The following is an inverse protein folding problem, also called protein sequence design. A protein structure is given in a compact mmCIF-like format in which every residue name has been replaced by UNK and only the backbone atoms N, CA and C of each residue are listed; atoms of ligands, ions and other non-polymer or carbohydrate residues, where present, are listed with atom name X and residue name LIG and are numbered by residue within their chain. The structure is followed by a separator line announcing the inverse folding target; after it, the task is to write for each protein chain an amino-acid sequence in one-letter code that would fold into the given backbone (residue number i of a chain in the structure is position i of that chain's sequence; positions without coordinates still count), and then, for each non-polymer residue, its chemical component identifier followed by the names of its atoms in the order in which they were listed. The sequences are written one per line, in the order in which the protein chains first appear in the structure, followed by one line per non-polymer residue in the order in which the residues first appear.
data_IF_533253713383
#
_entry.id   IF_533253713383
#
_cell.length_a   1.000
_cell.length_b   1.000
_cell.length_c   1.000
_cell.angle_alpha   90.00
_cell.angle_beta   90.00
_cell.angle_gamma   90.00
#
_symmetry.space_group_name_H-M   'P 1'
#
loop_
_entity.id
_entity.type
_entity.pdbx_description
1 polymer ?
#
# COMPACT_ATOMS: atom_id res chain seq x y z
N UNK A 1 -3.60 -8.03 -27.63
CA UNK A 1 -4.36 -8.46 -26.72
C UNK A 1 -5.04 -9.64 -26.40
N UNK A 2 -4.17 -10.48 -25.22
CA UNK A 2 -5.12 -11.52 -25.26
C UNK A 2 -6.24 -12.04 -24.59
N UNK A 3 -6.84 -12.49 -25.04
CA UNK A 3 -8.28 -13.00 -24.81
C UNK A 3 -8.63 -13.58 -23.66
N UNK A 4 -9.17 -12.78 -22.42
CA UNK A 4 -8.99 -12.84 -21.17
C UNK A 4 -10.78 -13.90 -20.76
N UNK A 5 -11.44 -14.54 -21.47
CA UNK A 5 -12.51 -15.67 -21.69
C UNK A 5 -11.85 -17.16 -22.15
N UNK A 6 -10.72 -17.61 -21.58
CA UNK A 6 -10.30 -18.68 -22.07
C UNK A 6 -10.34 -19.69 -20.98
N UNK A 7 -11.75 -19.48 -19.73
CA UNK A 7 -12.57 -20.39 -19.01
C UNK A 7 -13.82 -20.67 -19.56
N UNK A 8 -14.83 -20.28 -20.55
CA UNK A 8 -15.82 -19.95 -20.34
C UNK A 8 -16.92 -21.13 -20.17
N UNK A 9 -16.43 -22.51 -20.28
CA UNK A 9 -17.11 -23.67 -19.84
C UNK A 9 -16.35 -24.69 -19.21
N UNK A 10 -17.40 -24.88 -17.91
CA UNK A 10 -17.25 -26.18 -16.68
C UNK A 10 -16.54 -27.01 -17.53
N UNK A 11 -16.70 -27.70 -18.27
CA UNK A 11 -16.46 -28.71 -18.79
C UNK A 11 -15.08 -28.78 -19.72
N UNK A 12 -14.65 -27.69 -20.27
CA UNK A 12 -13.69 -27.94 -20.80
C UNK A 12 -12.24 -26.94 -19.93
N UNK A 13 -12.90 -26.72 -18.53
CA UNK A 13 -11.80 -26.17 -17.26
C UNK A 13 -11.66 -27.63 -16.27
N UNK A 14 -12.53 -28.65 -16.48
CA UNK A 14 -12.74 -30.04 -15.75
C UNK A 14 -11.63 -31.19 -16.79
N UNK A 15 -11.90 -31.03 -17.96
CA UNK A 15 -11.14 -32.19 -19.31
C UNK A 15 -9.46 -31.48 -18.89
N UNK A 16 -9.06 -29.64 -18.81
CA UNK A 16 -7.80 -29.56 -18.30
C UNK A 16 -7.26 -29.84 -17.28
N UNK A 17 -7.98 -29.61 -16.15
CA UNK A 17 -7.80 -29.92 -14.91
C UNK A 17 -7.04 -32.01 -15.10
N UNK A 18 -8.08 -32.29 -15.42
CA UNK A 18 -7.55 -33.65 -15.59
C UNK A 18 -6.22 -34.12 -16.51
N UNK A 19 -6.25 -33.46 -17.61
CA UNK A 19 -4.53 -33.11 -18.23
C UNK A 19 -3.44 -32.49 -17.49
N UNK A 20 -3.66 -32.18 -16.29
CA UNK A 20 -2.55 -31.24 -15.38
C UNK A 20 -2.16 -32.18 -14.39
N UNK A 21 -3.10 -33.50 -14.12
CA UNK A 21 -2.39 -34.37 -13.61
C UNK A 21 -1.20 -35.19 -13.75
N UNK A 22 -0.26 -35.27 -13.28
CA UNK A 22 1.05 -35.95 -13.74
C UNK A 22 2.17 -35.36 -12.90
N UNK A 23 3.14 -36.15 -13.06
CA UNK A 23 4.93 -35.76 -13.19
C UNK A 23 4.86 -34.90 -14.26
N UNK A 24 5.22 -33.49 -13.64
CA UNK A 24 5.86 -32.27 -13.71
C UNK A 24 7.46 -31.80 -13.76
N UNK A 25 7.93 -31.70 -14.50
CA UNK A 25 9.29 -31.29 -14.61
C UNK A 25 9.73 -30.33 -14.71
N UNK A 26 10.86 -29.26 -14.11
CA UNK A 26 11.06 -27.83 -14.27
C UNK A 26 12.11 -28.31 -15.56
N UNK A 27 11.57 -27.11 -16.69
CA UNK A 27 12.49 -27.41 -17.63
C UNK A 27 12.60 -25.74 -17.95
N UNK A 28 13.09 -24.93 -16.91
CA UNK A 28 13.62 -23.20 -17.09
C UNK A 28 13.55 -23.07 -16.26
N UNK A 29 14.44 -22.14 -15.77
CA UNK A 29 14.67 -21.39 -14.56
C UNK A 29 15.03 -19.72 -14.67
N UNK A 30 14.27 -19.21 -14.30
CA UNK A 30 14.41 -17.45 -14.08
C UNK A 30 15.05 -16.96 -13.21
N UNK A 31 16.03 -16.05 -12.80
CA UNK A 31 15.79 -15.28 -11.72
C UNK A 31 15.84 -13.58 -12.02
N UNK A 32 15.30 -12.56 -11.22
CA UNK A 32 14.91 -10.92 -11.74
C UNK A 32 15.52 -10.55 -10.17
N UNK A 33 16.13 -9.50 -10.12
CA UNK A 33 15.98 -8.86 -8.99
C UNK A 33 14.95 -7.91 -9.10
N UNK A 34 14.45 -7.28 -8.48
CA UNK A 34 13.32 -5.98 -8.74
C UNK A 34 13.17 -5.42 -7.40
N UNK A 35 12.87 -3.87 -7.85
CA UNK A 35 12.61 -2.94 -6.99
C UNK A 35 11.61 -2.36 -6.36
N UNK A 36 10.61 -2.56 -5.69
CA UNK A 36 8.93 -1.87 -4.90
C UNK A 36 9.36 -1.27 -4.31
N UNK A 37 8.45 -0.04 -4.67
CA UNK A 37 9.07 1.59 -4.68
C UNK A 37 7.25 1.81 -3.48
N UNK A 38 7.58 1.85 -1.87
CA UNK A 38 6.66 2.18 -1.48
C UNK A 38 5.45 2.97 -2.10
N UNK A 39 3.97 3.08 -1.92
CA UNK A 39 3.14 3.88 -2.42
C UNK A 39 3.20 5.13 -1.44
N UNK A 40 2.67 6.07 -2.58
CA UNK A 40 2.66 7.42 -1.34
C UNK A 40 1.47 7.16 -0.32
N UNK A 41 1.20 8.02 0.83
CA UNK A 41 0.36 8.10 1.36
C UNK A 41 -1.44 8.52 0.65
N UNK A 42 -2.44 7.98 1.59
CA UNK A 42 -3.54 7.76 0.91
C UNK A 42 -4.28 8.86 0.53
N UNK A 43 -5.02 8.75 -1.01
CA UNK A 43 -5.95 9.85 -1.17
C UNK A 43 -6.80 8.81 -0.43
N UNK A 44 -8.56 9.71 -0.71
CA UNK A 44 -9.44 8.62 -0.32
C UNK A 44 -9.43 7.65 -1.39
N UNK A 45 -9.80 8.10 -2.59
CA UNK A 45 -9.60 6.90 -3.79
C UNK A 45 -8.99 5.99 -2.86
N UNK A 46 -7.64 5.40 -2.91
CA UNK A 46 -6.70 4.45 -3.05
C UNK A 46 -7.13 4.16 -1.41
N UNK A 47 -7.45 4.69 -0.24
CA UNK A 47 -8.04 4.34 1.19
C UNK A 47 -9.22 3.60 0.62
N UNK A 48 -10.66 3.93 0.18
CA UNK A 48 -11.21 3.14 -0.15
C UNK A 48 -11.10 1.79 -1.18
N UNK A 49 -10.03 1.69 -1.82
CA UNK A 49 -9.77 0.55 -2.48
C UNK A 49 -8.65 -0.20 -1.39
N UNK A 50 -7.49 -0.04 -1.07
CA UNK A 50 -7.39 -0.89 -0.07
C UNK A 50 -8.42 -1.33 1.54
N UNK A 51 -8.73 -0.27 1.66
CA UNK A 51 -9.79 -0.91 2.86
C UNK A 51 -10.78 -1.96 2.22
N UNK A 52 -11.24 -2.06 1.13
CA UNK A 52 -11.99 -3.07 0.25
C UNK A 52 -11.42 -4.09 0.35
N UNK A 53 -9.67 -4.43 -0.63
CA UNK A 53 -9.07 -4.90 -0.26
C UNK A 53 -8.79 -6.14 0.75
N UNK A 54 -8.37 -5.00 1.71
CA UNK A 54 -7.75 -5.87 3.05
C UNK A 54 -8.55 -5.74 4.19
N UNK A 55 -9.45 -5.25 4.20
CA UNK A 55 -11.05 -5.23 5.82
C UNK A 55 -12.15 -5.67 5.07
N UNK A 56 -12.08 -5.91 3.55
CA UNK A 56 -13.40 -6.12 2.94
C UNK A 56 -14.82 -5.54 3.41
N UNK A 57 -14.69 -3.96 3.21
CA UNK A 57 -15.74 -2.95 3.93
C UNK A 57 -15.87 -2.60 2.57
N UNK A 58 -17.06 -2.20 2.81
CA UNK A 58 -17.76 -0.85 1.62
C UNK A 58 -17.02 0.45 2.02
N UNK A 59 -17.65 1.55 0.63
CA UNK A 59 -17.26 2.38 0.94
C UNK A 59 -17.77 3.39 1.96
N UNK A 60 -18.96 3.28 2.12
CA UNK A 60 -19.63 4.04 3.13
C UNK A 60 -19.00 3.79 4.17
N UNK A 61 -18.58 1.97 4.59
CA UNK A 61 -18.30 1.86 5.99
C UNK A 61 -16.82 2.47 6.46
N UNK A 62 -16.17 2.53 5.22
CA UNK A 62 -14.73 2.96 5.17
C UNK A 62 -14.37 4.48 5.81
N UNK A 63 -15.77 5.17 4.76
CA UNK A 63 -16.08 6.46 5.42
C UNK A 63 -16.25 7.18 6.47
N UNK A 64 -17.38 6.35 7.07
CA UNK A 64 -17.73 6.50 8.23
C UNK A 64 -16.74 6.20 9.66
N UNK A 65 -16.16 5.29 9.29
CA UNK A 65 -15.24 5.00 10.30
C UNK A 65 -13.88 5.97 10.40
N UNK A 66 -13.30 6.48 9.00
CA UNK A 66 -12.37 7.72 8.89
C UNK A 66 -13.22 8.74 8.61
N UNK A 67 -14.49 8.96 9.34
CA UNK A 67 -15.04 10.31 9.89
C UNK A 67 -14.58 10.22 11.48
N UNK A 68 -14.96 9.14 12.24
CA UNK A 68 -14.66 8.89 13.56
C UNK A 68 -12.97 9.62 13.54
N UNK A 69 -12.37 8.47 13.32
CA UNK A 69 -10.55 9.06 13.47
C UNK A 69 -10.85 10.27 12.93
N UNK A 70 -11.11 10.98 12.26
CA UNK A 70 -11.05 12.36 11.86
C UNK A 70 -11.05 13.08 13.29
N UNK A 71 -12.32 13.29 14.06
CA UNK A 71 -13.32 13.50 14.75
C UNK A 71 -12.67 13.36 16.29
N UNK A 72 -12.17 12.03 16.10
CA UNK A 72 -11.20 11.84 17.13
C UNK A 72 -9.24 12.26 17.64
N UNK A 73 -9.22 13.31 16.65
CA UNK A 73 -8.19 13.51 16.07
C UNK A 73 -6.86 12.72 15.97
N UNK A 74 -7.22 11.67 15.11
CA UNK A 74 -6.18 10.42 15.15
C UNK A 74 -5.31 10.52 13.66
N UNK A 75 -6.79 11.30 12.78
CA UNK A 75 -6.30 11.47 11.67
C UNK A 75 -6.47 12.47 10.34
N UNK A 76 -5.61 13.40 9.87
CA UNK A 76 -6.29 13.99 9.18
C UNK A 76 -7.58 13.98 7.80
N UNK A 77 -8.00 15.43 7.27
CA UNK A 77 -9.25 14.72 6.93
C UNK A 77 -9.55 13.87 5.51
N UNK A 78 -10.25 13.04 5.68
CA UNK A 78 -9.94 11.40 4.87
C UNK A 78 -11.10 11.74 3.45
N UNK A 79 -11.15 13.04 3.22
CA UNK A 79 -11.63 13.35 1.83
C UNK A 79 -10.65 14.33 1.00
N UNK A 80 -9.48 13.84 0.35
CA UNK A 80 -8.52 14.36 -0.14
C UNK A 80 -8.27 13.30 -1.74
N UNK A 81 -7.72 14.27 -2.65
CA UNK A 81 -7.35 13.81 -3.46
C UNK A 81 -5.88 14.52 -3.98
N UNK A 82 -5.26 14.46 -2.83
CA UNK A 82 -3.56 14.80 -2.74
C UNK A 82 -2.77 13.63 -1.70
N UNK A 83 -1.73 13.45 -2.32
CA UNK A 83 -1.29 12.44 -1.61
C UNK A 83 0.11 13.28 -0.69
N UNK A 84 -0.07 14.99 -0.61
CA UNK A 84 1.22 15.59 -0.08
C UNK A 84 1.07 15.34 1.40
N UNK A 85 2.24 15.91 1.73
CA UNK A 85 2.35 16.44 3.11
C UNK A 85 3.36 17.13 3.60
N UNK A 86 2.85 17.81 4.53
CA UNK A 86 3.31 18.58 4.76
C UNK A 86 5.00 19.19 5.68
N UNK A 87 5.78 19.95 4.95
CA UNK A 87 7.28 19.46 5.04
C UNK A 87 7.44 19.62 6.60
N UNK A 88 6.94 19.94 8.04
CA UNK A 88 7.47 19.80 9.10
C UNK A 88 6.61 18.55 9.82
N UNK A 89 5.90 17.78 9.20
CA UNK A 89 5.53 16.46 9.26
C UNK A 89 6.24 15.20 8.46
N UNK A 90 7.03 15.41 7.29
CA UNK A 90 8.13 14.49 6.87
C UNK A 90 9.02 14.67 7.94
N UNK A 91 9.64 14.97 8.59
CA UNK A 91 10.59 14.91 9.70
C UNK A 91 10.50 14.16 10.42
N UNK A 92 9.00 14.43 11.13
CA UNK A 92 8.49 13.37 12.05
C UNK A 92 8.26 12.36 11.83
N UNK A 93 7.99 12.07 10.61
CA UNK A 93 7.39 10.51 10.08
C UNK A 93 8.82 9.74 9.68
N UNK A 94 9.72 10.57 9.09
CA UNK A 94 11.36 10.18 8.79
C UNK A 94 12.18 9.62 10.49
N UNK A 95 11.51 10.45 11.49
CA UNK A 95 12.20 10.16 12.62
C UNK A 95 11.54 9.10 13.60
N UNK A 96 10.03 9.04 12.99
CA UNK A 96 9.32 7.43 13.76
C UNK A 96 9.66 6.20 12.63
N UNK A 97 9.75 6.36 11.65
CA UNK A 97 10.81 5.02 11.07
C UNK A 97 11.88 5.17 11.39
N UNK A 98 12.77 5.96 11.60
CA UNK A 98 13.91 5.37 12.22
C UNK A 98 14.05 4.71 13.79
N UNK A 99 13.06 5.55 14.04
CA UNK A 99 12.80 4.86 15.44
C UNK A 99 12.53 3.80 15.82
N UNK A 100 11.39 3.06 14.70
CA UNK A 100 10.21 1.83 14.86
C UNK A 100 11.48 0.90 13.77
N UNK A 101 12.18 1.11 13.08
CA UNK A 101 13.05 0.26 12.18
C UNK A 101 14.37 0.36 11.83
N UNK A 102 14.98 1.16 12.12
CA UNK A 102 16.30 1.77 12.28
C UNK A 102 16.86 2.94 11.05
N UNK A 103 17.89 3.05 11.42
CA UNK A 103 17.91 4.34 10.08
C UNK A 103 18.31 3.66 8.88
N UNK A 104 18.53 2.28 8.87
CA UNK A 104 18.93 1.26 7.28
C UNK A 104 17.61 1.28 6.51
N UNK A 105 16.21 1.35 7.75
CA UNK A 105 14.99 1.49 7.24
C UNK A 105 14.49 2.77 6.12
N UNK A 106 15.60 4.00 6.03
CA UNK A 106 15.18 5.25 5.33
C UNK A 106 15.92 4.78 3.92
N UNK A 107 15.47 6.07 3.21
CA UNK A 107 15.65 5.91 1.67
C UNK A 107 17.42 6.43 1.71
N UNK A 108 17.89 5.70 1.05
CA UNK A 108 19.62 6.29 0.71
C UNK A 108 19.27 7.03 -0.51
N UNK A 109 20.49 7.80 -0.68
CA UNK A 109 20.40 9.00 -1.66
C UNK A 109 20.44 7.85 -3.11
N UNK A 110 20.12 8.59 -4.02
CA UNK A 110 19.53 7.14 -5.26
C UNK A 110 17.92 6.69 -5.59
N UNK A 111 17.79 5.97 -4.48
CA UNK A 111 16.71 5.21 -4.21
C UNK A 111 15.24 5.90 -3.83
N UNK A 112 14.70 5.93 -5.03
CA UNK A 112 12.98 5.61 -5.47
C UNK A 112 11.74 5.59 -4.48
N UNK A 113 11.19 7.09 -3.88
CA UNK A 113 10.35 7.52 -3.57
C UNK A 113 9.39 7.87 -3.81
N UNK A 114 7.94 8.40 -3.40
CA UNK A 114 7.09 8.92 -3.43
C UNK A 114 7.44 10.74 -3.42
N UNK A 115 7.37 10.97 -4.54
CA UNK A 115 6.97 12.94 -4.31
C UNK A 115 5.92 13.29 -3.36
N UNK A 116 6.08 14.06 -2.01
CA UNK A 116 5.25 14.07 -1.04
C UNK A 116 5.13 15.64 -0.54
N UNK A 117 5.98 15.97 -1.37
CA UNK A 117 5.95 17.90 -1.13
C UNK A 117 5.68 18.63 -2.41
N UNK A 118 4.72 19.61 -2.74
CA UNK A 118 4.60 20.47 -3.81
C UNK A 118 6.01 20.45 -4.56
N UNK A 119 6.58 20.25 -5.68
CA UNK A 119 7.34 21.30 -6.76
C UNK A 119 7.32 23.14 -6.38
N UNK A 120 8.50 23.53 -6.37
CA UNK A 120 8.68 25.21 -5.81
C UNK A 120 7.82 25.97 -7.12
N UNK A 121 7.27 25.81 -8.09
CA UNK A 121 6.73 26.25 -8.96
C UNK A 121 4.92 26.09 -8.91
N UNK A 122 4.36 26.00 -8.39
CA UNK A 122 2.58 25.43 -7.89
C UNK A 122 2.31 26.71 -6.86
N UNK A 123 1.01 27.66 -7.15
CA UNK A 123 0.57 28.38 -6.59
C UNK A 123 -0.01 27.78 -5.70
N UNK A 124 0.23 27.92 -4.61
CA UNK A 124 -0.62 27.42 -3.05
C UNK A 124 -1.87 27.63 -2.70
N UNK A 125 -2.78 27.15 -3.75
CA UNK A 125 -4.35 26.57 -3.23
C UNK A 125 -4.26 25.57 -3.63
N UNK A 126 -3.98 24.43 -3.18
CA UNK A 126 -4.03 23.01 -2.27
C UNK A 126 -3.31 22.74 -1.01
N UNK A 127 -4.06 23.41 -0.24
CA UNK A 127 -4.00 22.98 1.31
C UNK A 127 -4.01 21.90 1.71
N UNK A 128 -4.93 20.65 0.76
CA UNK A 128 -5.20 19.46 0.80
C UNK A 128 -3.64 18.49 0.87
N UNK A 129 -3.67 17.37 2.58
CA UNK A 129 -3.20 17.14 2.72
C UNK A 129 -3.66 15.13 2.60
N UNK A 130 -2.66 14.60 2.46
CA UNK A 130 -3.26 13.23 2.41
C UNK A 130 -4.22 12.88 3.81
N UNK A 131 -4.22 11.81 3.58
CA UNK A 131 -5.20 10.82 4.73
C UNK A 131 -3.96 10.33 5.41
N UNK A 132 -3.41 10.31 6.67
CA UNK A 132 -2.58 10.65 7.00
C UNK A 132 -2.80 10.35 8.88
N UNK A 133 -2.17 9.36 9.54
CA UNK A 133 -2.28 10.01 11.48
C UNK A 133 -1.44 11.64 11.62
N UNK A 134 -2.72 11.85 12.20
CA UNK A 134 -2.53 13.77 13.48
C UNK A 134 -0.82 13.35 13.77
N UNK A 135 -0.54 12.28 14.38
CA UNK A 135 0.65 12.32 14.91
C UNK A 135 1.58 10.67 14.70
N UNK A 136 2.48 10.55 13.83
CA UNK A 136 3.40 9.35 13.13
C UNK A 136 3.63 8.66 14.38
N UNK A 137 4.53 8.97 15.31
CA UNK A 137 4.31 8.30 16.86
C UNK A 137 3.49 7.57 17.93
N UNK A 138 2.24 8.09 17.37
CA UNK A 138 1.02 7.16 17.81
C UNK A 138 0.48 5.95 17.25
N UNK A 139 0.79 4.70 17.89
CA UNK A 139 0.63 3.79 17.39
C UNK A 139 -0.59 2.93 17.48
N UNK A 140 -0.85 2.49 16.69
CA UNK A 140 -1.91 1.83 16.24
C UNK A 140 -2.37 0.95 17.74
N UNK A 141 -1.62 0.69 18.87
CA UNK A 141 -2.10 -0.25 19.94
C UNK A 141 -2.72 1.30 20.74
N UNK A 142 -2.25 2.13 20.28
CA UNK A 142 -2.92 3.49 21.80
C UNK A 142 -4.36 4.00 20.33
N UNK A 143 -4.62 3.59 19.73
CA UNK A 143 -6.19 3.58 19.59
C UNK A 143 -7.06 2.76 19.97
N UNK A 144 -8.29 3.20 20.81
CA UNK A 144 -9.11 1.71 20.91
C UNK A 144 -9.19 0.98 20.28
N UNK A 145 -9.46 -0.34 20.77
CA UNK A 145 -9.62 -1.62 19.60
C UNK A 145 -11.33 -1.31 19.10
N UNK A 146 -11.39 -2.17 18.14
CA UNK A 146 -12.29 -1.53 17.45
C UNK A 146 -12.00 -1.33 15.73
N UNK A 147 -13.37 -1.08 15.09
CA UNK A 147 -12.61 -0.89 13.74
C UNK A 147 -12.18 0.50 13.40
N UNK A 148 -12.17 1.66 14.18
CA UNK A 148 -11.47 2.33 14.04
C UNK A 148 -9.74 2.18 13.99
N UNK A 149 -8.81 1.41 15.03
CA UNK A 149 -8.05 0.17 15.27
C UNK A 149 -7.68 0.01 13.93
N UNK A 150 -8.47 -0.84 13.14
CA UNK A 150 -8.31 -1.78 12.04
C UNK A 150 -7.86 -0.60 10.53
N UNK A 151 -8.90 0.35 10.94
CA UNK A 151 -8.30 1.66 9.41
C UNK A 151 -7.58 2.39 10.06
N UNK A 152 -7.35 2.74 11.04
CA UNK A 152 -6.27 3.71 11.38
C UNK A 152 -4.80 2.42 11.52
N UNK A 153 -4.42 1.59 11.68
CA UNK A 153 -2.96 0.34 11.43
C UNK A 153 -3.10 0.78 9.94
N UNK A 154 -4.06 0.57 8.99
CA UNK A 154 -3.90 0.46 7.61
C UNK A 154 -3.50 1.99 7.20
N UNK A 155 -3.88 3.10 7.69
CA UNK A 155 -3.56 4.34 7.27
C UNK A 155 -2.40 4.66 7.77
N UNK A 156 -1.93 4.51 9.28
CA UNK A 156 -0.26 4.46 9.80
C UNK A 156 0.43 3.83 8.70
N UNK A 157 0.29 2.24 8.62
CA UNK A 157 1.10 1.53 8.06
C UNK A 157 1.68 2.16 6.59
N UNK A 158 0.58 2.35 5.72
CA UNK A 158 1.07 2.87 4.71
C UNK A 158 1.94 4.68 4.55
N UNK A 159 1.58 5.25 5.34
CA UNK A 159 1.74 6.68 5.79
C UNK A 159 3.46 6.64 6.14
N UNK A 160 3.65 5.85 6.90
CA UNK A 160 4.89 5.69 7.48
C UNK A 160 6.35 4.66 5.91
N UNK A 161 5.53 3.95 5.88
CA UNK A 161 6.22 3.30 4.59
C UNK A 161 6.56 4.06 3.33
N UNK A 162 5.89 5.12 3.28
CA UNK A 162 5.77 6.39 2.06
C UNK A 162 7.74 6.77 2.05
N UNK A 163 7.80 6.83 3.75
CA UNK A 163 8.92 7.32 3.70
C UNK A 163 10.33 6.31 4.39
N UNK A 164 10.00 4.78 3.69
CA UNK A 164 10.82 3.99 4.09
C UNK A 164 11.33 3.93 2.31
N UNK A 165 12.98 2.64 2.75
CA UNK A 165 13.36 2.42 1.07
C UNK A 165 12.75 1.83 0.01
N UNK A 166 13.11 1.65 -0.96
CA UNK A 166 12.43 0.29 -1.54
C UNK A 166 12.64 -0.76 -1.06
N UNK A 167 11.33 -2.28 -1.30
CA UNK A 167 12.12 -3.07 -1.25
C UNK A 167 12.52 -3.87 -2.13
N UNK A 168 13.49 -5.20 -1.99
CA UNK A 168 14.59 -5.69 -2.81
C UNK A 168 13.88 -6.82 -3.18
N UNK A 169 13.25 -6.98 -3.98
CA UNK A 169 12.37 -8.12 -4.43
C UNK A 169 13.18 -9.53 -5.01
N UNK A 170 13.59 -10.52 -4.76
CA UNK A 170 13.64 -11.52 -5.80
C UNK A 170 13.07 -12.15 -6.37
N UNK A 171 12.58 -12.44 -7.83
CA UNK A 171 11.18 -13.29 -8.35
C UNK A 171 12.50 -14.22 -8.87
N UNK A 172 11.82 -15.44 -8.75
CA UNK A 172 11.95 -16.87 -9.49
C UNK A 172 11.06 -16.83 -9.93
N UNK A 173 11.34 -17.40 -11.39
CA UNK A 173 9.66 -17.98 -12.61
C UNK A 173 10.33 -19.53 -12.64
N UNK A 174 9.83 -20.18 -12.51
CA UNK A 174 10.07 -21.70 -12.88
C UNK A 174 9.15 -21.81 -14.09
N UNK A 175 9.75 -22.56 -15.46
CA UNK A 175 8.75 -23.38 -16.35
C UNK A 175 8.45 -24.95 -16.08
N UNK A 176 7.57 -25.24 -15.97
CA UNK A 176 6.86 -26.85 -16.05
C UNK A 176 6.45 -27.24 -17.32
N UNK A 177 7.18 -28.13 -17.68
CA UNK A 177 6.74 -28.79 -18.68
C UNK A 177 6.27 -30.67 -17.77
N UNK A 178 5.21 -30.93 -18.46
CA UNK A 178 4.56 -32.47 -17.92
C UNK A 178 5.62 -33.72 -18.91
N UNK A 179 5.73 -34.47 -18.20
CA UNK A 179 6.61 -35.49 -18.16
C UNK A 179 5.75 -36.64 -19.33
#
# INVERSE_FOLDING_TARGET
MGDVNRFAARGAAQMRAENLSGVWTVVGRRERLETDAPPPPYTTADLLVDAAGRLHWSAERTMRVAQSLFEGGYITYPRTDSPRVAPQVVERARRAVAALYGQDALPQPGETVPRLSPGESGFVQDAHEAVRPTDPDRQPGDVPPGEERLLYRLIWSRFLAAFMRPARVRVVTLTLEKT
#
